data_IF_311523063941
#
_entry.id   IF_311523063941
#
_cell.length_a   1.000
_cell.length_b   1.000
_cell.length_c   1.000
_cell.angle_alpha   90.00
_cell.angle_beta   90.00
_cell.angle_gamma   90.00
#
_symmetry.space_group_name_H-M   'P 1'
#
loop_
_entity.id
_entity.type
_entity.pdbx_description
1 polymer ?
#
# COMPACT_ATOMS: atom_id res chain seq x y z
N UNK A 1 20.41 14.68 -2.79
CA UNK A 1 20.51 14.79 -1.32
C UNK A 1 20.84 13.68 -0.27
N UNK A 2 21.89 13.48 -0.42
CA UNK A 2 22.45 12.45 0.92
C UNK A 2 22.71 12.71 2.19
N UNK A 3 21.90 14.10 2.99
CA UNK A 3 21.72 14.05 4.42
C UNK A 3 20.64 15.19 4.68
N UNK A 4 19.44 15.20 5.16
CA UNK A 4 18.65 16.33 5.70
C UNK A 4 18.79 16.24 7.20
N UNK A 5 19.32 17.60 8.33
CA UNK A 5 19.21 17.88 9.35
C UNK A 5 18.62 18.92 9.67
N UNK A 6 17.38 18.63 10.73
CA UNK A 6 16.34 19.63 11.53
C UNK A 6 16.82 19.46 13.04
N UNK A 7 17.08 20.88 13.30
CA UNK A 7 16.88 21.52 14.59
C UNK A 7 16.33 22.21 15.42
N UNK A 8 15.38 22.19 16.14
CA UNK A 8 14.21 22.32 17.39
C UNK A 8 15.34 22.50 18.68
N UNK A 9 14.86 23.99 19.28
CA UNK A 9 15.31 24.37 20.52
C UNK A 9 15.48 23.59 21.17
N UNK A 10 16.03 23.52 22.60
CA UNK A 10 16.39 22.51 23.10
C UNK A 10 16.15 20.98 23.12
N UNK A 11 15.98 20.52 22.31
CA UNK A 11 16.48 19.00 22.19
C UNK A 11 17.44 18.71 20.83
N UNK A 12 17.86 17.54 20.87
CA UNK A 12 18.99 16.87 19.92
C UNK A 12 18.27 17.20 18.77
N UNK A 13 19.07 17.42 17.47
CA UNK A 13 19.79 17.38 16.01
C UNK A 13 18.57 16.33 15.76
N UNK A 14 17.35 15.94 14.78
CA UNK A 14 17.25 14.79 13.66
C UNK A 14 17.79 14.67 12.52
N UNK A 15 18.86 14.10 12.18
CA UNK A 15 19.63 13.69 11.15
C UNK A 15 19.10 12.54 10.79
N UNK A 16 18.42 13.21 9.01
CA UNK A 16 18.34 11.75 8.21
C UNK A 16 19.58 11.71 7.07
N UNK A 17 19.83 10.68 6.68
CA UNK A 17 21.02 10.40 5.58
C UNK A 17 20.70 9.42 5.08
N UNK A 18 20.72 9.70 3.61
CA UNK A 18 20.45 8.36 2.65
C UNK A 18 21.69 8.19 1.72
N UNK A 19 21.61 6.82 1.08
CA UNK A 19 22.56 6.11 0.36
C UNK A 19 21.73 5.77 -0.97
N UNK A 20 22.80 5.90 -2.04
CA UNK A 20 22.18 5.10 -3.32
C UNK A 20 23.20 4.14 -3.92
N UNK A 21 22.64 3.23 -4.74
CA UNK A 21 23.45 2.79 -5.62
C UNK A 21 23.83 3.53 -6.62
N UNK A 22 24.82 2.61 -7.92
CA UNK A 22 25.39 3.49 -9.18
C UNK A 22 23.97 3.38 -9.99
N UNK A 23 22.78 2.77 -9.81
CA UNK A 23 22.13 3.12 -10.70
C UNK A 23 20.70 4.36 -9.71
N UNK A 24 21.61 5.02 -9.12
CA UNK A 24 20.78 6.38 -8.25
C UNK A 24 19.74 5.71 -6.91
N UNK A 25 19.49 4.78 -6.98
CA UNK A 25 18.64 3.78 -6.29
C UNK A 25 18.88 3.91 -4.95
N UNK A 26 18.05 4.21 -3.87
CA UNK A 26 17.83 4.54 -2.63
C UNK A 26 18.39 3.35 -1.86
N UNK A 27 19.28 3.05 -1.21
CA UNK A 27 19.46 1.63 -0.82
C UNK A 27 19.41 1.62 0.81
N UNK A 28 19.04 3.04 1.40
CA UNK A 28 18.84 2.96 2.98
C UNK A 28 18.56 4.35 3.10
N UNK A 29 17.81 4.78 4.09
CA UNK A 29 17.59 6.07 4.97
C UNK A 29 17.74 5.47 6.81
N UNK A 30 18.69 6.50 7.18
CA UNK A 30 19.19 6.31 8.51
C UNK A 30 18.70 7.29 9.53
N UNK A 31 18.04 7.54 10.19
CA UNK A 31 17.17 8.44 10.69
C UNK A 31 17.97 8.38 12.22
N UNK A 32 18.92 9.57 13.04
CA UNK A 32 19.63 9.56 14.19
C UNK A 32 18.87 11.29 14.71
N UNK A 33 18.63 10.40 16.40
CA UNK A 33 18.62 11.47 16.89
C UNK A 33 19.79 12.05 18.02
N UNK A 34 20.61 12.90 17.70
CA UNK A 34 22.31 12.98 18.04
C UNK A 34 22.63 12.18 17.64
N UNK A 35 23.82 11.52 18.42
CA UNK A 35 24.22 10.39 18.26
C UNK A 35 23.64 8.37 18.09
N UNK A 36 22.60 9.04 18.28
CA UNK A 36 21.24 7.43 18.29
C UNK A 36 20.78 7.16 17.07
N UNK A 37 21.04 5.86 16.37
CA UNK A 37 20.24 5.89 15.32
C UNK A 37 18.75 5.61 16.21
N UNK A 38 17.56 5.97 15.50
CA UNK A 38 16.55 5.92 15.88
C UNK A 38 15.70 5.16 14.71
N UNK A 39 15.61 5.03 13.62
CA UNK A 39 15.03 4.38 12.83
C UNK A 39 16.43 3.96 11.51
N UNK A 40 16.54 2.80 11.07
CA UNK A 40 16.71 2.60 9.75
C UNK A 40 16.10 1.82 8.80
N UNK A 41 16.12 2.05 7.77
CA UNK A 41 15.76 1.28 6.61
C UNK A 41 16.50 1.28 5.60
N UNK A 42 16.76 -0.07 4.93
CA UNK A 42 17.32 -0.22 3.81
C UNK A 42 16.36 -0.97 2.98
N UNK A 43 16.79 -0.90 1.77
CA UNK A 43 16.05 -1.37 0.28
C UNK A 43 17.05 -2.21 -0.48
N UNK A 44 16.66 -3.05 -1.15
CA UNK A 44 17.14 -4.53 -1.68
C UNK A 44 16.24 -4.09 -3.53
N UNK A 45 17.03 -4.59 -4.44
CA UNK A 45 16.54 -4.24 -5.79
C UNK A 45 16.89 -5.85 -6.17
N UNK A 46 15.90 -6.15 -7.30
CA UNK A 46 16.01 -7.16 -7.89
C UNK A 46 17.42 -7.63 -8.76
N UNK A 47 17.42 -8.75 -8.82
CA UNK A 47 18.92 -9.17 -10.18
C UNK A 47 18.35 -9.89 -11.33
N UNK A 48 18.13 -9.05 -11.99
CA UNK A 48 18.21 -10.16 -13.43
C UNK A 48 19.00 -10.54 -13.87
N UNK A 49 18.99 -12.07 -14.18
CA UNK A 49 20.13 -13.37 -14.32
C UNK A 49 19.93 -13.07 -15.67
N UNK A 50 21.02 -12.86 -16.31
CA UNK A 50 21.37 -13.25 -17.87
C UNK A 50 22.18 -14.61 -17.99
N UNK A 51 21.67 -15.05 -19.44
CA UNK A 51 22.15 -16.13 -19.71
C UNK A 51 23.53 -16.07 -20.05
N UNK A 52 24.36 -15.21 -20.01
CA UNK A 52 25.64 -14.97 -20.17
C UNK A 52 26.26 -14.91 -18.82
N UNK A 53 25.67 -15.45 -17.79
CA UNK A 53 25.93 -15.44 -16.22
C UNK A 53 26.10 -13.58 -15.42
N UNK A 54 26.16 -12.44 -16.30
CA UNK A 54 25.66 -11.45 -15.66
C UNK A 54 24.46 -11.58 -15.09
N UNK A 55 24.66 -10.95 -13.78
CA UNK A 55 23.34 -10.47 -13.06
C UNK A 55 23.52 -8.55 -13.38
N UNK A 56 22.24 -8.07 -13.83
CA UNK A 56 22.42 -6.74 -13.82
C UNK A 56 21.12 -6.36 -12.61
N UNK A 57 21.53 -5.64 -12.27
CA UNK A 57 20.79 -5.20 -11.26
C UNK A 57 19.00 -4.51 -11.29
N UNK A 58 18.19 -4.95 -11.49
CA UNK A 58 16.88 -4.76 -11.87
C UNK A 58 16.35 -3.21 -10.96
N UNK A 59 14.91 -3.08 -11.58
CA UNK A 59 14.48 -1.74 -11.01
C UNK A 59 13.55 -2.37 -10.01
N UNK A 60 13.16 -2.95 -10.15
CA UNK A 60 12.22 -3.02 -9.01
C UNK A 60 12.47 -3.99 -7.79
N UNK A 61 11.66 -3.74 -6.56
CA UNK A 61 12.08 -3.58 -5.30
C UNK A 61 12.25 -5.25 -4.65
N UNK A 62 13.30 -6.14 -4.58
CA UNK A 62 12.72 -7.31 -3.56
C UNK A 62 12.86 -7.16 -2.38
N UNK A 63 13.26 -6.32 -1.63
CA UNK A 63 13.25 -6.53 -0.40
C UNK A 63 13.30 -5.24 0.41
N UNK A 64 12.52 -4.52 1.43
CA UNK A 64 13.00 -3.60 2.10
C UNK A 64 12.65 -4.28 3.68
N UNK A 65 13.64 -3.87 4.29
CA UNK A 65 13.58 -4.48 6.45
C UNK A 65 13.80 -3.02 6.94
N UNK A 66 13.01 -2.57 8.07
CA UNK A 66 12.71 -2.03 8.97
C UNK A 66 13.54 -1.87 10.65
N UNK A 67 13.98 -1.14 10.65
CA UNK A 67 15.05 -1.58 12.10
C UNK A 67 14.72 -0.26 12.95
N UNK A 68 14.15 -0.13 14.42
CA UNK A 68 13.89 0.76 15.12
C UNK A 68 13.91 0.26 16.64
N UNK A 69 14.18 1.02 17.80
CA UNK A 69 14.24 1.24 19.14
C UNK A 69 15.40 0.75 19.14
N UNK A 70 16.42 1.22 18.70
CA UNK A 70 17.99 0.74 18.44
C UNK A 70 18.50 1.02 19.99
N UNK A 71 17.66 1.58 20.83
CA UNK A 71 18.20 1.47 22.34
C UNK A 71 17.51 0.58 23.12
N UNK A 72 16.79 -0.15 22.52
CA UNK A 72 16.34 -1.30 23.17
C UNK A 72 16.84 -2.51 22.48
N UNK A 73 16.86 -3.48 23.50
CA UNK A 73 17.07 -5.38 23.39
C UNK A 73 16.26 -6.22 23.25
N UNK A 74 15.54 -7.03 22.72
CA UNK A 74 16.12 -6.93 21.27
C UNK A 74 15.76 -5.36 20.60
N UNK A 75 16.37 -5.44 19.06
CA UNK A 75 15.77 -4.75 18.66
C UNK A 75 14.69 -4.82 17.64
N UNK A 76 14.00 -4.03 17.56
CA UNK A 76 12.13 -4.30 16.49
C UNK A 76 13.22 -4.47 15.02
N UNK A 77 12.55 -5.40 14.39
CA UNK A 77 12.69 -5.39 12.79
C UNK A 77 11.52 -5.76 12.17
N UNK A 78 11.02 -5.09 10.95
CA UNK A 78 10.22 -5.84 10.24
C UNK A 78 10.61 -5.86 8.74
N UNK A 79 10.65 -7.11 7.96
CA UNK A 79 11.10 -6.72 6.55
C UNK A 79 9.69 -7.39 5.74
N UNK A 80 10.12 -6.79 4.40
CA UNK A 80 9.03 -7.27 3.27
C UNK A 80 9.99 -7.91 2.13
N UNK A 81 9.21 -8.90 1.94
CA UNK A 81 10.08 -9.62 0.50
C UNK A 81 8.93 -9.38 -0.75
N UNK A 82 9.15 -8.70 -1.57
CA UNK A 82 7.90 -8.89 -2.72
C UNK A 82 8.38 -9.75 -3.83
N UNK A 83 7.67 -10.56 -4.32
CA UNK A 83 7.92 -11.37 -5.49
C UNK A 83 6.98 -11.04 -6.80
N UNK A 84 6.84 -10.84 -7.92
CA UNK A 84 6.57 -10.27 -9.27
C UNK A 84 6.39 -11.17 -10.57
N UNK A 85 5.31 -11.17 -10.79
CA UNK A 85 4.82 -12.11 -12.41
C UNK A 85 5.98 -11.24 -13.60
N UNK A 86 5.58 -11.62 -14.52
CA UNK A 86 6.75 -11.71 -15.79
C UNK A 86 6.01 -9.86 -16.39
N UNK A 87 5.12 -9.40 -16.09
CA UNK A 87 4.20 -8.33 -16.15
C UNK A 87 4.84 -7.41 -15.24
N UNK A 88 5.30 -7.27 -14.07
CA UNK A 88 5.58 -6.73 -13.26
C UNK A 88 4.85 -6.51 -11.91
N UNK A 89 3.92 -7.04 -11.97
CA UNK A 89 2.41 -7.06 -10.61
C UNK A 89 2.92 -7.52 -9.49
N UNK A 90 2.71 -7.81 -8.38
CA UNK A 90 3.58 -8.03 -7.01
C UNK A 90 1.95 -9.49 -7.00
N UNK A 91 3.37 -10.33 -6.70
CA UNK A 91 2.37 -12.21 -6.62
C UNK A 91 2.06 -12.14 -5.44
N UNK A 92 3.24 -11.79 -4.52
CA UNK A 92 3.27 -12.08 -3.34
C UNK A 92 4.01 -10.70 -2.64
N UNK A 93 4.05 -10.58 -0.79
CA UNK A 93 4.71 -10.51 0.17
C UNK A 93 4.99 -10.98 1.36
N UNK A 94 6.19 -11.69 1.56
CA UNK A 94 6.38 -12.14 2.54
C UNK A 94 7.01 -11.33 3.85
N UNK A 95 6.07 -10.78 5.17
CA UNK A 95 6.39 -10.13 6.17
C UNK A 95 7.26 -10.67 6.93
N UNK A 96 8.12 -10.73 7.67
CA UNK A 96 8.80 -10.77 8.86
C UNK A 96 9.41 -10.07 9.60
N UNK A 97 9.38 -10.17 11.15
CA UNK A 97 9.50 -9.48 12.00
C UNK A 97 9.66 -10.08 13.40
N UNK A 98 10.01 -9.49 14.62
CA UNK A 98 10.46 -9.59 15.92
C UNK A 98 8.93 -9.72 16.93
N UNK A 99 8.06 -8.40 16.23
CA UNK A 99 6.89 -7.82 17.01
C UNK A 99 5.62 -8.06 16.29
N UNK A 100 5.68 -8.97 15.24
CA UNK A 100 4.08 -9.10 14.70
C UNK A 100 4.06 -10.62 14.38
N UNK A 101 2.66 -10.69 14.34
CA UNK A 101 2.08 -12.32 14.03
C UNK A 101 2.60 -12.43 12.76
N UNK A 102 3.25 -13.29 12.09
CA UNK A 102 3.93 -13.39 10.97
C UNK A 102 2.75 -13.79 9.42
N UNK A 103 2.38 -14.64 10.35
CA UNK A 103 1.17 -15.30 8.97
C UNK A 103 0.07 -14.24 8.66
N UNK A 104 -0.53 -13.54 9.88
CA UNK A 104 -1.49 -12.19 8.99
C UNK A 104 -1.34 -11.48 7.94
N UNK A 105 0.04 -10.85 7.82
CA UNK A 105 0.55 -10.04 7.01
C UNK A 105 1.32 -9.84 5.90
N UNK A 106 2.06 -11.46 5.55
CA UNK A 106 2.08 -11.89 4.18
C UNK A 106 1.01 -12.34 3.64
N UNK A 107 0.87 -12.01 1.96
CA UNK A 107 -0.08 -11.85 1.22
C UNK A 107 0.71 -12.24 -0.08
N UNK A 108 -0.32 -12.89 -1.18
CA UNK A 108 -0.31 -13.52 -2.44
C UNK A 108 -1.49 -12.83 -2.57
N UNK A 109 -1.26 -12.54 -4.33
CA UNK A 109 -2.59 -11.32 -5.15
C UNK A 109 -1.71 -12.57 -6.41
N UNK A 110 -3.27 -12.48 -7.28
CA UNK A 110 -3.33 -12.92 -8.29
C UNK A 110 -4.57 -11.69 -9.04
N UNK A 111 -3.88 -11.86 -10.88
CA UNK A 111 -4.33 -10.80 -11.68
C UNK A 111 -5.36 -11.45 -12.89
N UNK A 112 -6.16 -10.70 -13.47
CA UNK A 112 -6.69 -10.99 -14.57
C UNK A 112 -6.19 -10.74 -15.84
N UNK A 113 -6.79 -11.25 -16.52
CA UNK A 113 -5.58 -10.69 -18.01
C UNK A 113 -5.66 -9.29 -18.82
N UNK A 114 -6.16 -8.80 -17.97
CA UNK A 114 -6.59 -7.15 -17.96
C UNK A 114 -5.19 -6.62 -16.90
N UNK A 115 -4.73 -7.64 -16.25
CA UNK A 115 -4.11 -6.81 -15.41
C UNK A 115 -4.79 -6.32 -14.04
N UNK A 116 -5.90 -6.46 -13.99
CA UNK A 116 -6.47 -6.14 -12.79
C UNK A 116 -6.26 -6.74 -11.75
N UNK A 117 -6.87 -6.85 -9.98
CA UNK A 117 -6.23 -7.48 -8.98
C UNK A 117 -7.59 -8.78 -8.93
N UNK A 118 -7.38 -9.54 -9.31
CA UNK A 118 -8.41 -10.47 -9.19
C UNK A 118 -8.70 -11.31 -7.88
N UNK A 119 -7.55 -11.76 -7.13
CA UNK A 119 -7.09 -12.18 -5.41
C UNK A 119 -6.29 -11.78 -4.52
N UNK A 120 -7.03 -11.10 -3.54
CA UNK A 120 -6.26 -11.11 -2.35
C UNK A 120 -6.06 -12.02 -1.34
N UNK A 121 -5.04 -12.74 -0.97
CA UNK A 121 -4.88 -13.81 0.35
C UNK A 121 -4.16 -13.68 0.86
N UNK A 122 -4.40 -13.22 2.64
CA UNK A 122 -3.36 -13.46 3.58
C UNK A 122 -2.80 -14.59 4.12
N UNK A 123 -1.98 -14.25 4.82
CA UNK A 123 -1.05 -15.26 5.36
C UNK A 123 -1.67 -16.13 6.76
N UNK A 124 -3.16 -15.80 7.27
CA UNK A 124 -4.37 -16.30 8.00
C UNK A 124 -5.11 -17.14 6.99
N UNK A 125 -4.91 -17.07 5.77
CA UNK A 125 -5.63 -17.89 4.87
C UNK A 125 -7.46 -17.22 4.49
N UNK A 126 -7.32 -16.07 4.96
CA UNK A 126 -8.66 -15.20 4.70
C UNK A 126 -7.97 -14.77 2.52
N UNK A 127 -9.31 -15.07 1.76
CA UNK A 127 -9.06 -14.41 0.93
C UNK A 127 -10.18 -13.67 0.24
N UNK A 128 -9.34 -12.45 -0.57
CA UNK A 128 -11.01 -11.76 -1.31
C UNK A 128 -10.25 -11.99 -2.48
N UNK A 129 -11.88 -11.65 -3.12
CA UNK A 129 -11.85 -11.82 -4.71
C UNK A 129 -12.85 -10.19 -5.17
N UNK A 130 -11.88 -9.93 -6.08
CA UNK A 130 -12.29 -8.63 -7.07
C UNK A 130 -13.03 -9.14 -8.28
N UNK A 131 -14.17 -8.30 -8.25
CA UNK A 131 -14.63 -8.66 -9.73
C UNK A 131 -15.03 -7.17 -10.04
N UNK A 132 -14.92 -7.09 -11.33
CA UNK A 132 -14.85 -5.99 -12.20
C UNK A 132 -15.90 -6.04 -13.66
N UNK A 133 -16.45 -4.56 -14.24
CA UNK A 133 -16.71 -4.53 -15.46
C UNK A 133 -15.94 -4.58 -16.72
N UNK A 134 -16.57 -4.87 -17.98
CA UNK A 134 -16.17 -4.48 -19.44
C UNK A 134 -15.14 -3.06 -19.01
N UNK A 135 -15.32 -1.82 -18.27
CA UNK A 135 -14.82 -0.67 -18.77
C UNK A 135 -13.88 -0.54 -17.41
N UNK A 136 -13.29 -2.11 -16.57
CA UNK A 136 -12.36 -2.10 -15.50
C UNK A 136 -13.21 -1.57 -14.21
N UNK A 137 -14.17 -1.38 -14.02
CA UNK A 137 -14.72 -0.72 -12.82
C UNK A 137 -14.73 -1.79 -11.42
N UNK A 138 -14.47 -1.09 -10.37
CA UNK A 138 -14.92 -2.35 -9.53
C UNK A 138 -16.53 -2.91 -9.03
N UNK A 139 -16.78 -3.92 -9.22
CA UNK A 139 -18.35 -4.48 -8.85
C UNK A 139 -18.48 -4.60 -7.52
N UNK A 140 -17.42 -5.91 -7.06
CA UNK A 140 -17.86 -6.37 -5.78
C UNK A 140 -16.58 -6.54 -5.16
N UNK A 141 -16.45 -6.90 -3.70
CA UNK A 141 -15.39 -7.52 -3.03
C UNK A 141 -16.20 -8.48 -2.27
N UNK A 142 -15.55 -9.73 -2.17
CA UNK A 142 -16.01 -10.91 -1.72
C UNK A 142 -15.01 -11.45 -0.51
N UNK A 143 -15.26 -11.37 0.63
CA UNK A 143 -14.23 -12.09 1.57
C UNK A 143 -14.41 -13.30 1.88
N UNK A 144 -14.19 -14.45 1.79
CA UNK A 144 -14.24 -15.90 2.07
C UNK A 144 -15.63 -16.46 1.48
N UNK A 145 -15.97 -16.28 0.58
CA UNK A 145 -16.78 -16.69 -0.51
C UNK A 145 -18.32 -15.66 0.10
N UNK A 146 -18.16 -14.60 0.84
CA UNK A 146 -19.63 -13.70 0.81
C UNK A 146 -18.92 -12.43 0.43
N UNK A 147 -20.21 -12.02 -0.52
CA UNK A 147 -19.68 -10.57 -0.97
C UNK A 147 -20.04 -9.79 0.64
N UNK A 148 -18.80 -9.14 0.79
CA UNK A 148 -18.86 -7.67 1.60
C UNK A 148 -18.60 -6.43 1.16
N UNK A 149 -18.52 -6.11 -0.21
CA UNK A 149 -19.29 -4.63 -0.79
C UNK A 149 -19.77 -4.92 -2.38
N UNK A 150 -20.30 -4.45 -2.65
CA UNK A 150 -20.98 -3.48 -3.94
C UNK A 150 -20.92 -2.41 -4.22
N UNK A 151 -20.73 -2.23 -5.34
CA UNK A 151 -20.62 -1.13 -5.77
C UNK A 151 -21.36 -0.74 -7.35
N UNK A 152 -22.07 0.59 -7.16
CA UNK A 152 -22.66 0.99 -7.93
C UNK A 152 -22.60 2.16 -9.45
N UNK A 153 -22.81 1.99 -10.61
CA UNK A 153 -22.33 2.72 -11.74
C UNK A 153 -23.96 2.77 -12.25
N UNK A 154 -25.05 3.98 -12.09
CA UNK A 154 -25.64 4.20 -12.74
C UNK A 154 -26.22 5.26 -13.22
N UNK A 155 -25.02 6.19 -13.60
CA UNK A 155 -24.91 7.39 -14.03
C UNK A 155 -24.89 7.08 -15.31
N UNK A 156 -25.72 7.54 -16.39
CA UNK A 156 -25.62 6.93 -17.54
C UNK A 156 -25.04 8.04 -19.11
N UNK A 157 -24.87 8.93 -18.43
CA UNK A 157 -23.93 10.05 -19.11
C UNK A 157 -22.43 9.89 -18.34
N UNK A 158 -22.48 9.35 -17.37
CA UNK A 158 -21.16 9.13 -16.91
C UNK A 158 -20.66 7.58 -15.78
N UNK A 159 -20.27 6.31 -16.88
CA UNK A 159 -20.85 4.93 -16.67
C UNK A 159 -19.73 4.85 -15.74
N UNK A 160 -18.32 5.42 -15.86
CA UNK A 160 -17.71 4.76 -14.54
C UNK A 160 -17.91 5.69 -13.45
N UNK A 161 -18.78 6.67 -13.02
CA UNK A 161 -18.99 7.26 -11.90
C UNK A 161 -19.43 6.29 -10.96
N UNK A 162 -19.09 6.32 -9.81
CA UNK A 162 -19.16 5.73 -7.98
C UNK A 162 -20.51 6.42 -8.31
N UNK A 163 -21.84 5.78 -7.77
CA UNK A 163 -23.26 5.97 -7.31
C UNK A 163 -23.62 5.77 -6.01
N UNK A 164 -23.38 4.56 -6.01
CA UNK A 164 -23.32 3.75 -4.52
C UNK A 164 -22.41 3.00 -4.14
N UNK A 165 -22.19 2.28 -3.20
CA UNK A 165 -21.35 1.33 -2.38
C UNK A 165 -22.37 0.97 -1.18
N UNK A 166 -22.81 -0.61 -1.37
CA UNK A 166 -23.31 -1.49 -0.58
C UNK A 166 -22.54 -2.34 0.34
N UNK A 167 -22.70 -1.89 1.85
CA UNK A 167 -21.53 -2.99 2.58
C UNK A 167 -22.47 -3.60 3.60
N UNK A 168 -22.62 -5.23 3.50
CA UNK A 168 -23.35 -5.93 3.94
C UNK A 168 -25.33 -5.44 3.62
N UNK A 169 -25.81 -5.30 4.50
CA UNK A 169 -27.71 -4.73 4.12
C UNK A 169 -27.05 -3.04 4.09
N UNK A 170 -26.17 -2.33 3.92
CA UNK A 170 -26.45 -1.16 4.29
C UNK A 170 -25.82 -0.80 2.66
N UNK A 171 -26.42 0.20 2.39
CA UNK A 171 -26.06 1.11 1.11
C UNK A 171 -26.22 2.47 1.28
N UNK A 172 -24.96 3.21 0.38
CA UNK A 172 -24.81 4.53 0.60
C UNK A 172 -24.88 5.13 -0.45
N UNK A 173 -25.56 5.73 -1.24
CA UNK A 173 -25.25 6.54 -2.41
C UNK A 173 -24.32 7.71 -2.53
N UNK A 174 -23.39 7.80 -3.35
CA UNK A 174 -22.58 8.76 -3.46
C UNK A 174 -22.85 10.44 -4.48
N UNK A 175 -22.55 11.19 -3.47
CA UNK A 175 -22.94 12.58 -4.16
C UNK A 175 -21.87 13.28 -4.72
N UNK A 176 -21.90 13.62 -6.15
CA UNK A 176 -21.23 14.79 -6.41
C UNK A 176 -21.78 16.37 -7.12
N UNK A 177 -20.84 17.32 -6.49
CA UNK A 177 -20.73 18.76 -7.41
C UNK A 177 -19.65 18.79 -8.21
N UNK A 178 -20.23 18.75 -9.68
CA UNK A 178 -19.18 18.22 -10.52
C UNK A 178 -18.59 17.05 -10.78
N UNK A 179 -17.35 17.32 -10.65
CA UNK A 179 -16.39 16.33 -10.17
C UNK A 179 -15.99 15.79 -9.08
N UNK A 180 -16.54 16.54 -8.38
CA UNK A 180 -15.94 16.21 -6.89
C UNK A 180 -16.86 15.62 -6.09
N UNK A 181 -16.77 14.53 -5.29
CA UNK A 181 -17.80 13.65 -4.63
C UNK A 181 -17.65 14.94 -3.20
N UNK A 182 -19.03 15.26 -3.00
CA UNK A 182 -19.21 15.72 -1.77
C UNK A 182 -20.01 15.48 -0.55
N UNK A 183 -20.46 14.19 -0.95
CA UNK A 183 -21.13 13.71 0.74
C UNK A 183 -21.38 11.90 0.04
N UNK A 184 -21.33 10.97 0.82
CA UNK A 184 -22.03 10.26 0.94
C UNK A 184 -23.08 9.91 2.34
N UNK A 185 -24.50 9.63 1.03
CA UNK A 185 -25.55 9.09 1.94
C UNK A 185 -26.15 7.64 2.63
N UNK A 186 -26.08 7.60 3.27
CA UNK A 186 -26.84 6.24 3.71
C UNK A 186 -28.20 6.21 3.73
N UNK A 187 -28.88 5.25 2.85
CA UNK A 187 -29.63 4.75 2.03
C UNK A 187 -31.20 5.12 3.35
N UNK A 188 -30.59 5.11 4.89
CA UNK A 188 -31.29 5.56 5.93
C UNK A 188 -30.58 6.27 6.83
N UNK A 189 -30.75 7.47 7.22
CA UNK A 189 -29.93 8.48 7.94
C UNK A 189 -29.43 9.89 7.53
N UNK A 190 -28.46 10.50 8.27
CA UNK A 190 -28.10 11.64 7.92
C UNK A 190 -26.92 11.62 7.19
N UNK A 191 -26.82 12.25 6.07
CA UNK A 191 -25.08 12.10 5.17
C UNK A 191 -24.58 12.19 6.10
N UNK A 192 -23.43 11.77 5.70
CA UNK A 192 -21.82 12.26 5.53
C UNK A 192 -21.64 12.81 4.61
N UNK A 193 -20.93 14.72 5.07
CA UNK A 193 -20.38 15.08 4.05
C UNK A 193 -18.98 15.75 3.99
N UNK A 194 -18.20 15.35 2.79
CA UNK A 194 -16.80 15.20 2.58
C UNK A 194 -16.60 16.82 2.29
N UNK A 195 -15.66 17.40 3.28
CA UNK A 195 -15.39 18.71 2.57
C UNK A 195 -13.70 18.47 2.27
N UNK A 196 -13.72 19.35 0.87
CA UNK A 196 -12.46 19.23 0.20
C UNK A 196 -11.32 20.33 0.70
N UNK A 197 -11.05 19.94 1.96
CA UNK A 197 -9.49 20.04 2.42
C UNK A 197 -9.97 21.69 2.96
N UNK A 198 -11.15 22.38 2.21
CA UNK A 198 -10.80 24.12 2.51
C UNK A 198 -11.87 24.25 4.17
N UNK A 199 -11.93 24.34 4.67
CA UNK A 199 -12.21 24.66 6.10
C UNK A 199 -13.24 26.12 6.05
N UNK A 200 -14.90 25.92 5.50
CA UNK A 200 -15.48 26.77 5.79
C UNK A 200 -15.88 26.90 6.86
N UNK A 201 -15.21 28.11 7.44
CA UNK A 201 -15.64 28.65 8.81
C UNK A 201 -17.31 29.49 8.60
#
# INVERSE_FOLDING_TARGET
ISAITTTVPGQSAITSTYKYNDLRQLTSKIVKQGDTNAYIRTYTYDRIAQDDGCNWMGTRLAKTVYSFGMNQIPRQSRSFTYTYDDSGNITKIVTEGTSVPKAAESKEYTYDAQGQLATEKNGSGTTFLYSYDTAGNIRSITKDGTVTKSFGYTNASWPDLLTSVTSGSTTKDILYEGQTQTSDLPSSGNPITYYNGKDYT
#
